data_IF_367337082216
#
_entry.id   IF_367337082216
#
_cell.length_a   1.000
_cell.length_b   1.000
_cell.length_c   1.000
_cell.angle_alpha   90.00
_cell.angle_beta   90.00
_cell.angle_gamma   90.00
#
_symmetry.space_group_name_H-M   'P 1'
#
loop_
_entity.id
_entity.type
_entity.pdbx_description
1 polymer ?
#
# COMPACT_ATOMS: atom_id res chain seq x y z
N UNK A 1 -42.58 -44.01 12.65
CA UNK A 1 -42.01 -43.30 13.69
C UNK A 1 -41.24 -41.61 12.75
N UNK A 2 -41.91 -40.61 12.85
CA UNK A 2 -41.69 -39.16 12.34
C UNK A 2 -40.79 -38.70 13.06
N UNK A 3 -39.33 -38.49 12.17
CA UNK A 3 -38.63 -37.75 12.42
C UNK A 3 -38.80 -35.94 12.43
N UNK A 4 -39.48 -35.61 13.87
CA UNK A 4 -39.56 -33.88 13.98
C UNK A 4 -38.27 -33.67 13.29
N UNK A 5 -38.53 -32.26 12.73
CA UNK A 5 -37.43 -31.47 12.20
C UNK A 5 -37.30 -30.57 13.26
N UNK A 6 -36.07 -30.29 13.70
CA UNK A 6 -35.88 -29.72 15.18
C UNK A 6 -36.14 -27.81 14.76
N UNK A 7 -37.28 -27.17 14.91
CA UNK A 7 -37.03 -25.66 14.69
C UNK A 7 -35.86 -25.05 14.71
N UNK A 8 -35.90 -24.23 13.57
CA UNK A 8 -34.73 -23.40 13.87
C UNK A 8 -34.89 -22.03 14.52
N UNK A 9 -33.86 -22.23 15.84
CA UNK A 9 -34.40 -21.23 16.92
C UNK A 9 -33.80 -19.50 16.07
N UNK A 10 -34.78 -18.57 16.40
CA UNK A 10 -34.83 -17.02 15.84
C UNK A 10 -34.08 -16.17 16.07
N UNK A 11 -33.25 -15.53 15.68
CA UNK A 11 -32.34 -14.90 16.50
C UNK A 11 -32.43 -13.19 15.90
N UNK A 12 -32.75 -11.83 16.79
CA UNK A 12 -32.68 -10.96 16.51
C UNK A 12 -31.34 -10.13 16.88
N UNK A 13 -30.89 -9.72 16.07
CA UNK A 13 -29.36 -8.69 16.37
C UNK A 13 -29.96 -7.23 16.78
N UNK A 14 -30.06 -7.08 17.93
CA UNK A 14 -30.12 -5.64 19.24
C UNK A 14 -29.89 -4.97 18.87
N UNK A 15 -28.55 -5.29 18.98
CA UNK A 15 -27.50 -3.85 18.75
C UNK A 15 -26.11 -4.46 17.96
N UNK A 16 -25.59 -3.36 17.00
CA UNK A 16 -24.01 -3.43 16.87
C UNK A 16 -23.54 -2.43 17.09
N UNK A 17 -22.98 -2.52 17.97
CA UNK A 17 -22.00 -0.88 18.77
C UNK A 17 -20.46 -1.23 17.96
N UNK A 18 -19.68 -0.01 17.65
CA UNK A 18 -18.65 0.19 16.80
C UNK A 18 -17.69 1.46 17.73
N UNK A 19 -16.73 1.07 17.35
CA UNK A 19 -16.05 1.95 17.58
C UNK A 19 -14.49 2.09 16.86
N UNK A 20 -13.78 3.31 16.45
CA UNK A 20 -12.73 3.14 15.79
C UNK A 20 -11.83 4.36 16.60
N UNK A 21 -10.06 4.18 17.03
CA UNK A 21 -9.21 5.42 17.15
C UNK A 21 -9.03 5.62 15.90
N UNK A 22 -9.21 5.11 14.69
CA UNK A 22 -7.95 5.13 13.50
C UNK A 22 -8.52 5.92 12.49
N UNK A 23 -10.04 5.56 11.72
CA UNK A 23 -10.54 6.38 11.34
C UNK A 23 -11.58 5.58 10.73
N UNK A 24 -12.06 5.90 9.21
CA UNK A 24 -13.67 5.61 9.02
C UNK A 24 -13.70 4.58 8.41
N UNK A 25 -13.76 3.14 8.81
CA UNK A 25 -13.81 1.97 8.33
C UNK A 25 -15.29 1.52 8.93
N UNK A 26 -15.54 1.99 10.15
CA UNK A 26 -17.11 1.52 10.04
C UNK A 26 -18.09 2.36 9.39
N UNK A 27 -17.74 3.38 8.70
CA UNK A 27 -18.51 4.01 7.68
C UNK A 27 -19.16 2.40 6.57
N UNK A 28 -18.19 1.87 6.16
CA UNK A 28 -18.81 0.55 5.62
C UNK A 28 -20.34 0.22 5.68
N UNK A 29 -20.49 -0.07 7.16
CA UNK A 29 -22.15 -0.54 7.66
C UNK A 29 -22.72 0.81 7.19
N UNK A 30 -22.70 1.79 6.85
CA UNK A 30 -23.50 2.92 6.29
C UNK A 30 -24.07 2.59 4.85
N UNK A 31 -23.24 1.92 4.54
CA UNK A 31 -23.42 1.56 2.55
C UNK A 31 -24.57 0.09 2.86
N UNK A 32 -25.60 -0.23 1.79
CA UNK A 32 -26.49 -0.66 1.82
C UNK A 32 -25.98 -1.90 1.39
N UNK A 33 -24.86 -2.22 0.49
CA UNK A 33 -24.38 -3.36 -0.44
C UNK A 33 -23.71 -4.05 0.89
N UNK A 34 -22.91 -3.51 1.55
CA UNK A 34 -22.52 -3.69 2.80
C UNK A 34 -22.69 -4.46 3.75
N UNK A 35 -23.96 -3.56 4.15
CA UNK A 35 -24.83 -4.15 5.01
C UNK A 35 -25.38 -5.27 5.01
N UNK A 36 -25.86 -5.67 3.27
CA UNK A 36 -26.63 -6.65 2.82
C UNK A 36 -25.51 -7.95 2.76
N UNK A 37 -24.31 -7.81 2.35
CA UNK A 37 -23.34 -9.07 2.44
C UNK A 37 -23.05 -9.17 4.12
N UNK A 38 -22.80 -8.24 4.97
CA UNK A 38 -22.79 -8.47 6.61
C UNK A 38 -23.36 -9.36 6.82
N UNK A 39 -25.20 -9.13 6.64
CA UNK A 39 -26.21 -9.90 7.21
C UNK A 39 -26.36 -11.32 6.84
N UNK A 40 -26.40 -11.31 5.71
CA UNK A 40 -26.09 -12.79 5.16
C UNK A 40 -25.11 -13.28 5.75
N UNK A 41 -24.14 -13.01 5.37
CA UNK A 41 -22.78 -13.71 5.96
C UNK A 41 -22.96 -14.48 7.46
N UNK A 42 -23.79 -13.39 8.39
CA UNK A 42 -23.69 -13.65 9.92
C UNK A 42 -24.97 -14.62 9.87
N UNK A 43 -26.27 -14.48 8.85
CA UNK A 43 -27.57 -15.45 9.08
C UNK A 43 -26.63 -16.90 8.72
N UNK A 44 -25.66 -16.87 7.56
CA UNK A 44 -25.02 -17.84 7.67
C UNK A 44 -23.94 -18.83 8.44
N UNK A 45 -23.69 -18.03 9.46
CA UNK A 45 -22.89 -18.59 10.52
C UNK A 45 -23.67 -19.07 11.45
N UNK A 46 -25.25 -18.48 11.63
CA UNK A 46 -25.52 -18.57 12.69
C UNK A 46 -26.18 -20.15 12.61
N UNK A 47 -26.59 -19.95 11.28
CA UNK A 47 -27.40 -21.30 10.76
C UNK A 47 -26.20 -22.57 10.44
N UNK A 48 -25.04 -22.18 10.37
CA UNK A 48 -24.23 -23.28 10.65
C UNK A 48 -23.33 -23.61 12.00
N UNK A 49 -23.50 -23.54 12.79
CA UNK A 49 -22.93 -23.50 13.82
C UNK A 49 -23.51 -22.99 15.19
N UNK A 50 -24.86 -22.50 15.38
CA UNK A 50 -25.63 -22.63 16.32
C UNK A 50 -27.07 -23.14 15.36
N UNK A 51 -27.55 -23.72 14.04
CA UNK A 51 -28.60 -23.74 13.64
C UNK A 51 -29.85 -22.97 14.39
N UNK A 52 -29.41 -21.66 14.11
CA UNK A 52 -29.96 -20.39 13.82
C UNK A 52 -30.31 -19.86 12.99
N UNK A 53 -31.41 -18.80 12.63
CA UNK A 53 -31.42 -17.94 11.72
C UNK A 53 -31.81 -16.53 12.35
N UNK A 54 -31.49 -15.42 11.81
CA UNK A 54 -31.73 -14.26 11.47
C UNK A 54 -33.35 -13.90 11.77
N UNK A 55 -33.91 -13.12 12.24
CA UNK A 55 -35.27 -12.91 12.15
C UNK A 55 -35.36 -11.80 11.68
N UNK A 56 -34.36 -10.89 12.11
CA UNK A 56 -34.48 -9.09 11.69
C UNK A 56 -33.64 -9.12 10.84
N UNK A 57 -33.31 -7.73 10.29
CA UNK A 57 -32.58 -7.65 8.88
C UNK A 57 -32.14 -6.28 9.07
N UNK A 58 -32.84 -5.34 10.37
CA UNK A 58 -32.36 -4.13 10.61
C UNK A 58 -30.78 -4.13 11.33
N UNK A 59 -30.09 -3.42 10.52
CA UNK A 59 -28.62 -3.12 11.47
C UNK A 59 -28.80 -2.05 12.56
N UNK A 60 -29.17 -2.12 13.72
CA UNK A 60 -28.89 -1.38 14.34
C UNK A 60 -27.77 -0.79 15.16
N UNK A 61 -26.93 0.17 14.67
CA UNK A 61 -25.62 0.46 14.58
C UNK A 61 -25.52 1.53 15.49
N UNK A 62 -24.67 1.26 16.14
CA UNK A 62 -24.74 2.40 17.33
C UNK A 62 -23.10 2.80 17.08
N UNK A 63 -22.64 3.99 16.94
CA UNK A 63 -21.38 4.93 16.81
C UNK A 63 -20.91 5.23 18.22
N UNK A 64 -20.02 4.83 18.71
CA UNK A 64 -19.49 4.98 19.89
C UNK A 64 -18.59 6.16 19.92
N UNK A 65 -18.88 7.00 20.69
CA UNK A 65 -17.30 8.58 20.48
C UNK A 65 -16.30 7.92 21.06
N UNK A 66 -16.22 7.74 22.14
CA UNK A 66 -15.24 7.24 23.34
C UNK A 66 -15.64 5.47 23.49
N UNK A 67 -14.57 4.69 24.21
CA UNK A 67 -14.60 3.80 24.86
C UNK A 67 -14.90 3.72 26.54
N UNK A 68 -15.37 4.95 26.81
CA UNK A 68 -15.67 5.74 28.27
C UNK A 68 -16.45 4.25 28.81
N UNK A 69 -16.76 3.07 30.06
CA UNK A 69 -17.07 2.52 30.59
C UNK A 69 -18.92 2.40 29.78
N UNK A 70 -19.56 2.02 28.92
CA UNK A 70 -20.95 1.96 29.47
C UNK A 70 -21.65 1.42 30.10
N UNK A 71 -21.69 1.58 31.27
CA UNK A 71 -21.67 0.52 32.75
C UNK A 71 -23.40 0.40 32.75
N UNK A 72 -24.01 0.33 31.23
CA UNK A 72 -25.37 0.37 31.26
C UNK A 72 -25.33 -1.80 31.19
N UNK A 73 -26.12 -2.42 32.37
CA UNK A 73 -26.06 -3.41 32.41
C UNK A 73 -27.40 -4.20 31.62
N UNK A 74 -28.38 -2.93 31.49
CA UNK A 74 -29.05 -2.83 31.11
C UNK A 74 -29.31 -3.36 29.49
N UNK A 75 -29.05 -4.56 29.48
CA UNK A 75 -29.87 -5.40 27.53
C UNK A 75 -30.84 -5.30 27.39
N UNK A 76 -31.52 -4.29 26.65
CA UNK A 76 -32.48 -4.06 26.50
C UNK A 76 -32.95 -5.06 25.13
N UNK A 77 -34.34 -5.58 25.24
CA UNK A 77 -34.68 -6.66 24.16
C UNK A 77 -35.73 -5.37 23.21
N UNK A 78 -35.34 -5.39 21.88
CA UNK A 78 -36.58 -4.98 21.09
C UNK A 78 -38.21 -5.53 21.08
N UNK A 79 -37.52 -6.93 21.09
CA UNK A 79 -39.36 -7.83 21.05
C UNK A 79 -39.01 -8.84 22.62
N UNK A 80 -40.11 -8.51 22.90
CA UNK A 80 -40.42 -9.79 24.30
C UNK A 80 -41.10 -10.90 23.85
N UNK A 81 -40.61 -11.39 23.00
CA UNK A 81 -41.05 -12.59 22.24
C UNK A 81 -39.80 -13.59 23.19
N UNK A 82 -40.40 -14.72 23.62
CA UNK A 82 -39.87 -15.58 24.78
C UNK A 82 -39.30 -17.10 23.95
N UNK A 83 -39.46 -16.88 23.12
CA UNK A 83 -39.03 -17.87 21.59
C UNK A 83 -37.66 -18.07 20.97
N UNK A 84 -37.15 -16.24 21.42
CA UNK A 84 -36.37 -15.72 20.09
C UNK A 84 -34.63 -15.89 21.19
N UNK A 85 -33.32 -15.57 20.43
CA UNK A 85 -32.19 -15.43 21.12
C UNK A 85 -31.76 -13.82 20.38
N UNK A 86 -31.26 -13.03 21.30
CA UNK A 86 -30.76 -11.55 21.43
C UNK A 86 -29.35 -11.77 21.26
N UNK A 87 -28.87 -10.86 20.17
CA UNK A 87 -27.37 -10.99 20.11
C UNK A 87 -26.99 -9.78 19.93
N UNK A 88 -26.11 -9.58 20.89
CA UNK A 88 -25.12 -8.09 20.91
C UNK A 88 -23.86 -8.33 19.71
N UNK A 89 -23.45 -7.63 19.25
CA UNK A 89 -21.93 -7.00 18.50
C UNK A 89 -21.43 -5.97 18.81
N UNK A 90 -20.05 -5.99 19.22
CA UNK A 90 -19.01 -4.79 19.28
C UNK A 90 -18.06 -5.05 18.06
N UNK A 91 -17.34 -4.29 17.58
CA UNK A 91 -16.56 -4.20 16.95
C UNK A 91 -15.77 -2.67 16.98
N UNK A 92 -14.33 -3.04 18.12
CA UNK A 92 -13.79 -2.04 17.99
C UNK A 92 -12.35 -1.95 17.17
N UNK A 93 -11.96 -0.89 16.76
CA UNK A 93 -11.24 -0.71 16.27
C UNK A 93 -9.65 0.34 16.98
N UNK A 94 -8.39 -0.34 16.86
CA UNK A 94 -7.32 0.42 17.92
C UNK A 94 -6.18 0.72 16.90
N UNK A 95 -5.49 1.97 17.25
CA UNK A 95 -4.23 1.65 16.56
C UNK A 95 -3.17 0.66 16.93
N UNK A 96 -2.47 -0.06 15.68
CA UNK A 96 -1.44 -1.13 16.29
C UNK A 96 -0.97 -1.12 17.78
N UNK A 97 0.12 0.33 17.70
CA UNK A 97 0.93 0.74 18.59
C UNK A 97 0.54 1.06 20.00
N UNK A 98 -1.36 1.79 20.18
CA UNK A 98 -1.80 1.82 21.72
C UNK A 98 -2.42 0.28 21.85
N UNK A 99 -2.78 -0.49 20.90
CA UNK A 99 -3.25 -1.97 21.45
C UNK A 99 -2.19 -2.61 21.71
N UNK A 100 -1.29 -2.99 21.70
CA UNK A 100 0.15 -3.51 22.00
C UNK A 100 0.88 -3.14 23.14
N UNK A 101 0.87 -1.88 23.52
CA UNK A 101 0.95 -1.11 24.25
C UNK A 101 -0.06 -1.49 25.64
N UNK A 102 -1.19 -1.40 25.38
CA UNK A 102 -1.97 -1.70 26.51
C UNK A 102 -2.25 -3.51 26.95
N UNK A 103 -1.43 -4.28 25.97
CA UNK A 103 -1.75 -5.67 26.00
C UNK A 103 -0.19 -6.31 25.78
N UNK A 104 0.52 -5.92 26.78
CA UNK A 104 2.10 -6.04 27.04
C UNK A 104 2.33 -7.91 26.34
N UNK A 105 1.80 -8.41 26.61
CA UNK A 105 1.86 -10.02 26.16
C UNK A 105 1.72 -10.09 24.98
N UNK A 106 1.19 -9.93 24.06
CA UNK A 106 1.39 -9.98 22.98
C UNK A 106 2.93 -9.23 22.28
N UNK A 107 3.80 -8.54 22.55
CA UNK A 107 4.63 -8.19 22.51
C UNK A 107 6.22 -8.95 21.92
N UNK A 108 5.98 -10.34 22.12
CA UNK A 108 6.95 -10.94 22.36
C UNK A 108 6.57 -11.93 20.84
N UNK A 109 5.40 -11.57 20.29
CA UNK A 109 5.37 -11.49 18.59
C UNK A 109 5.80 -10.60 18.11
N UNK A 110 7.09 -10.79 17.61
CA UNK A 110 7.92 -9.26 17.02
C UNK A 110 7.32 -9.13 15.75
N UNK A 111 6.83 -10.30 14.72
CA UNK A 111 7.00 -10.87 13.86
C UNK A 111 5.27 -10.39 13.30
N UNK A 112 4.66 -10.32 13.89
CA UNK A 112 2.53 -10.01 13.48
C UNK A 112 2.73 -8.36 13.62
N UNK A 113 2.93 -8.05 15.13
CA UNK A 113 3.20 -6.83 15.18
C UNK A 113 3.88 -5.39 14.40
N UNK A 114 4.81 -5.97 13.99
CA UNK A 114 5.92 -5.59 13.24
C UNK A 114 4.96 -5.38 11.36
N UNK A 115 3.90 -5.87 10.89
CA UNK A 115 3.64 -5.48 9.80
C UNK A 115 1.68 -5.51 10.36
N UNK A 116 1.17 -5.24 11.39
CA UNK A 116 -0.12 -5.37 11.58
C UNK A 116 -0.42 -3.43 11.05
N UNK A 117 -1.28 -3.22 10.32
CA UNK A 117 -1.69 -1.92 10.24
C UNK A 117 -2.92 -1.66 11.13
N UNK A 118 -4.15 -2.55 12.11
CA UNK A 118 -4.64 -2.57 12.40
C UNK A 118 -5.55 -3.35 12.96
N UNK A 119 -5.92 -3.26 14.11
CA UNK A 119 -6.41 -4.42 15.54
C UNK A 119 -7.81 -4.21 15.39
N UNK A 120 -8.37 -5.39 15.31
CA UNK A 120 -9.73 -4.82 15.74
C UNK A 120 -10.26 -5.58 16.99
N UNK A 121 -10.95 -5.32 17.89
CA UNK A 121 -11.74 -6.23 18.58
C UNK A 121 -13.81 -6.40 18.19
N UNK A 122 -13.53 -7.60 18.02
CA UNK A 122 -15.18 -8.57 17.31
C UNK A 122 -15.40 -9.47 18.86
N UNK A 123 -16.37 -8.93 19.50
CA UNK A 123 -17.38 -9.40 20.41
C UNK A 123 -18.69 -10.10 20.15
N UNK A 124 -19.13 -10.82 20.66
CA UNK A 124 -20.65 -11.75 20.47
C UNK A 124 -21.00 -11.94 21.97
N UNK A 125 -22.40 -11.00 21.87
CA UNK A 125 -22.86 -11.93 23.43
C UNK A 125 -24.09 -12.32 22.97
N UNK A 126 -25.16 -13.31 23.01
CA UNK A 126 -25.96 -13.87 22.50
C UNK A 126 -26.58 -14.59 24.30
N UNK A 127 -28.00 -14.31 23.61
CA UNK A 127 -28.76 -14.69 25.19
C UNK A 127 -29.88 -14.94 24.94
N UNK A 128 -30.45 -15.80 25.47
CA UNK A 128 -32.23 -16.17 25.05
C UNK A 128 -32.55 -14.86 26.03
N UNK A 129 -34.06 -15.49 26.11
CA UNK A 129 -35.42 -14.62 26.26
C UNK A 129 -35.27 -14.35 28.05
N UNK A 130 -34.87 -15.60 28.95
CA UNK A 130 -34.73 -15.25 29.55
C UNK A 130 -33.63 -14.67 30.15
N UNK A 131 -32.87 -13.90 29.36
CA UNK A 131 -31.67 -13.10 29.95
C UNK A 131 -30.25 -14.26 29.71
N UNK A 132 -30.19 -15.03 30.15
CA UNK A 132 -28.88 -16.67 30.03
C UNK A 132 -28.19 -16.09 29.22
N UNK A 133 -26.69 -16.48 29.38
CA UNK A 133 -25.73 -16.17 28.34
C UNK A 133 -25.81 -17.16 27.59
N UNK A 134 -26.32 -17.98 26.62
CA UNK A 134 -25.97 -18.65 25.06
C UNK A 134 -23.85 -18.61 25.04
N UNK A 135 -23.54 -17.48 24.21
CA UNK A 135 -22.19 -17.27 24.16
C UNK A 135 -21.93 -15.65 24.61
N UNK A 136 -20.79 -15.95 25.19
CA UNK A 136 -19.98 -14.14 25.53
C UNK A 136 -18.60 -14.57 24.87
N UNK A 137 -17.92 -14.36 23.89
CA UNK A 137 -17.16 -14.20 23.19
C UNK A 137 -16.24 -13.37 22.38
N UNK A 138 -14.99 -13.06 22.39
CA UNK A 138 -14.06 -11.79 21.76
C UNK A 138 -12.81 -12.20 21.05
N UNK A 139 -12.66 -12.03 20.06
CA UNK A 139 -11.66 -12.20 19.34
C UNK A 139 -11.01 -10.83 18.67
N UNK A 140 -9.47 -10.70 18.95
CA UNK A 140 -8.71 -9.94 18.44
C UNK A 140 -8.35 -10.66 17.09
N UNK A 141 -8.48 -8.97 16.55
CA UNK A 141 -7.96 -9.60 14.76
C UNK A 141 -7.12 -9.05 14.49
N UNK A 142 -5.69 -9.10 14.00
CA UNK A 142 -5.07 -8.15 13.80
C UNK A 142 -5.11 -8.02 11.92
N UNK A 143 -5.15 -7.19 11.23
CA UNK A 143 -5.29 -6.76 9.94
C UNK A 143 -3.76 -6.58 9.04
N UNK A 144 -3.46 -7.15 8.68
CA UNK A 144 -2.25 -6.94 8.01
C UNK A 144 -2.49 -6.98 6.44
N UNK A 145 -1.26 -6.48 5.62
CA UNK A 145 -1.52 -6.22 4.04
C UNK A 145 -1.07 -7.55 3.04
N UNK A 146 -1.85 -7.28 2.55
CA UNK A 146 -2.15 -8.26 1.52
C UNK A 146 -1.69 -8.20 0.27
N UNK A 147 -1.61 -9.07 -1.14
CA UNK A 147 -1.76 -8.36 -2.51
C UNK A 147 -2.47 -7.96 -2.71
N UNK A 148 -2.50 -6.92 -3.75
CA UNK A 148 -3.26 -6.72 -4.84
C UNK A 148 -2.68 -5.97 -6.09
N UNK A 149 -3.74 -5.57 -7.35
CA UNK A 149 -3.32 -5.41 -8.37
C UNK A 149 -3.41 -3.85 -8.54
N UNK A 150 -4.07 -2.86 -7.56
CA UNK A 150 -4.28 -1.69 -6.93
C UNK A 150 -2.59 -0.92 -7.24
N UNK A 151 -3.21 0.50 -7.58
CA UNK A 151 -2.27 1.22 -8.13
C UNK A 151 -2.33 2.52 -7.60
N UNK A 152 -1.80 3.73 -6.81
CA UNK A 152 -1.46 5.13 -6.58
C UNK A 152 -0.85 5.17 -5.26
N UNK A 153 -1.11 6.54 -4.37
CA UNK A 153 -0.83 6.32 -3.17
C UNK A 153 -1.97 5.61 -2.12
N UNK A 154 -1.11 4.76 -1.50
CA UNK A 154 -2.21 3.60 -0.10
C UNK A 154 -2.18 4.50 1.20
N UNK A 155 -3.65 4.64 1.17
CA UNK A 155 -4.50 5.35 2.29
C UNK A 155 -3.76 4.80 3.82
N UNK A 156 -3.35 5.67 4.25
CA UNK A 156 -2.82 5.98 5.70
C UNK A 156 -4.36 4.79 6.82
N UNK A 157 -5.57 5.28 6.56
CA UNK A 157 -6.73 4.94 7.04
C UNK A 157 -8.00 4.82 5.70
N UNK A 158 -8.67 4.11 6.06
CA UNK A 158 -8.85 2.94 6.84
C UNK A 158 -7.76 2.11 6.31
N UNK A 159 -7.26 0.75 6.69
CA UNK A 159 -6.63 -0.06 6.69
C UNK A 159 -6.80 -1.52 5.69
N UNK A 160 -8.18 -1.64 5.63
CA UNK A 160 -9.08 -2.22 4.43
C UNK A 160 -9.81 -1.63 3.59
N UNK A 161 -10.57 -2.38 3.00
CA UNK A 161 -11.43 -1.90 1.61
C UNK A 161 -12.93 -2.79 2.13
N UNK A 162 -14.33 -2.24 1.59
CA UNK A 162 -15.35 -2.38 2.14
C UNK A 162 -15.36 -4.38 1.88
N UNK A 163 -15.16 -4.70 0.88
CA UNK A 163 -15.35 -6.35 0.74
C UNK A 163 -14.16 -6.81 1.70
N UNK A 164 -12.54 -6.42 1.95
CA UNK A 164 -11.74 -6.92 2.98
C UNK A 164 -12.71 -6.66 4.09
N UNK A 165 -13.52 -5.76 5.02
CA UNK A 165 -14.28 -5.60 6.20
C UNK A 165 -14.97 -6.72 6.35
N UNK A 166 -16.11 -6.45 5.04
CA UNK A 166 -16.64 -7.32 5.58
C UNK A 166 -16.33 -9.45 5.43
N UNK A 167 -15.66 -9.30 4.56
CA UNK A 167 -14.67 -10.86 5.01
C UNK A 167 -14.04 -11.25 6.26
N UNK A 168 -13.34 -10.49 6.69
CA UNK A 168 -12.83 -9.77 8.01
C UNK A 168 -14.20 -10.09 8.85
N UNK A 169 -15.19 -9.51 8.89
CA UNK A 169 -16.04 -9.88 9.77
C UNK A 169 -16.57 -11.10 10.00
N UNK A 170 -16.90 -11.58 8.48
CA UNK A 170 -17.39 -13.03 8.11
C UNK A 170 -16.61 -13.87 9.11
N UNK A 171 -15.20 -14.14 8.72
CA UNK A 171 -14.06 -14.87 9.19
C UNK A 171 -14.55 -14.60 10.67
N UNK A 172 -14.51 -13.66 11.72
CA UNK A 172 -14.49 -13.48 13.07
C UNK A 172 -15.53 -14.20 13.52
N UNK A 173 -16.61 -14.16 12.62
CA UNK A 173 -18.07 -14.16 13.29
C UNK A 173 -18.06 -15.94 13.16
N UNK A 174 -17.59 -15.72 12.11
CA UNK A 174 -17.18 -17.70 11.88
C UNK A 174 -16.50 -18.38 12.72
N UNK A 175 -15.32 -17.67 13.90
CA UNK A 175 -14.56 -18.43 14.76
C UNK A 175 -15.32 -18.30 15.94
N UNK A 176 -16.15 -17.18 16.19
CA UNK A 176 -16.58 -16.44 17.29
C UNK A 176 -18.07 -17.84 17.87
N UNK A 177 -18.91 -17.96 16.60
CA UNK A 177 -19.71 -18.86 16.75
C UNK A 177 -19.81 -20.11 16.87
N UNK A 178 -18.35 -20.70 16.48
CA UNK A 178 -18.02 -21.99 16.56
C UNK A 178 -17.63 -22.82 17.77
N UNK A 179 -18.26 -23.48 18.26
CA UNK A 179 -18.27 -24.11 19.85
C UNK A 179 -16.85 -24.98 20.17
N UNK A 180 -15.72 -25.30 19.02
CA UNK A 180 -14.76 -25.71 18.97
C UNK A 180 -13.73 -24.82 18.77
N UNK A 181 -13.71 -23.50 18.26
CA UNK A 181 -13.10 -22.45 18.58
C UNK A 181 -12.10 -22.45 19.94
N UNK A 182 -10.74 -22.27 19.87
CA UNK A 182 -9.70 -21.93 20.44
C UNK A 182 -8.90 -21.08 20.42
N UNK A 183 -8.97 -20.20 19.13
CA UNK A 183 -8.68 -19.02 18.86
C UNK A 183 -8.72 -17.83 19.41
N UNK A 184 -8.12 -16.77 20.29
CA UNK A 184 -8.42 -15.87 20.77
C UNK A 184 -7.74 -14.60 19.49
N UNK A 185 -7.01 -14.94 19.09
CA UNK A 185 -6.21 -13.85 17.61
C UNK A 185 -6.24 -14.77 16.59
N UNK A 186 -6.62 -13.46 15.66
CA UNK A 186 -6.28 -14.13 13.91
C UNK A 186 -5.24 -13.20 13.47
N UNK A 187 -4.77 -13.35 12.24
CA UNK A 187 -4.39 -12.15 11.31
C UNK A 187 -5.08 -11.95 10.04
N UNK A 188 -5.61 -11.09 9.49
CA UNK A 188 -6.20 -11.37 7.91
C UNK A 188 -5.24 -10.54 7.42
N UNK A 189 -5.06 -11.15 6.16
CA UNK A 189 -4.45 -10.48 4.94
C UNK A 189 -5.33 -9.61 4.53
N UNK A 190 -5.47 -8.20 4.45
CA UNK A 190 -6.74 -7.36 3.62
C UNK A 190 -5.73 -6.73 2.42
N UNK A 191 -6.19 -7.00 1.12
CA UNK A 191 -5.81 -5.95 0.40
C UNK A 191 -5.74 -4.49 0.75
N UNK A 192 -4.82 -3.85 -0.16
CA UNK A 192 -4.09 -2.47 0.31
C UNK A 192 -5.48 -1.92 -0.35
N UNK A 193 -5.61 -0.42 0.10
CA UNK A 193 -6.79 0.30 -0.19
C UNK A 193 -5.67 1.64 -0.69
N UNK A 194 -6.27 2.04 -1.76
CA UNK A 194 -5.71 3.59 -2.17
C UNK A 194 -6.55 4.96 -2.07
N UNK A 195 -5.89 6.44 -1.95
CA UNK A 195 -6.86 7.15 -1.74
C UNK A 195 -7.47 7.45 -3.63
N UNK A 196 -8.19 7.89 -4.47
CA UNK A 196 -8.57 8.24 -5.14
C UNK A 196 -7.70 9.19 -5.44
N UNK A 197 -7.53 9.48 -6.92
CA UNK A 197 -7.05 10.14 -7.71
C UNK A 197 -7.19 11.19 -8.80
N UNK A 198 -7.30 11.68 -9.46
CA UNK A 198 -7.17 12.45 -10.45
C UNK A 198 -6.17 12.09 -11.82
N UNK A 199 -4.93 10.97 -11.18
CA UNK A 199 -3.74 10.87 -12.29
C UNK A 199 -3.51 9.59 -12.75
N UNK A 200 -3.63 8.33 -11.99
CA UNK A 200 -3.30 7.77 -12.13
C UNK A 200 -4.67 6.23 -12.36
N UNK A 201 -5.66 6.75 -10.97
CA UNK A 201 -6.84 5.93 -11.48
C UNK A 201 -7.91 5.83 -12.11
N UNK A 202 -7.57 6.93 -13.39
CA UNK A 202 -8.49 7.12 -14.36
C UNK A 202 -7.62 6.92 -15.83
N UNK A 203 -6.19 6.61 -15.48
CA UNK A 203 -5.50 5.49 -16.55
C UNK A 203 -5.15 4.30 -16.83
N UNK A 204 -5.31 3.81 -14.89
CA UNK A 204 -5.30 2.19 -14.93
C UNK A 204 -6.15 1.10 -15.36
N UNK A 205 -7.33 1.70 -15.15
CA UNK A 205 -8.59 1.13 -14.66
C UNK A 205 -8.97 0.53 -16.68
N UNK A 206 -8.32 0.72 -17.68
CA UNK A 206 -8.02 0.56 -18.80
C UNK A 206 -7.13 -0.89 -19.69
N UNK A 207 -6.27 -1.32 -18.46
CA UNK A 207 -4.82 -1.66 -18.77
C UNK A 207 -4.60 -2.75 -17.62
N UNK A 208 -3.91 -3.62 -18.17
CA UNK A 208 -3.62 -4.81 -17.89
C UNK A 208 -2.68 -4.57 -16.74
N UNK A 209 -2.50 -5.26 -15.29
CA UNK A 209 -2.01 -5.12 -14.66
C UNK A 209 -0.56 -6.44 -14.31
N UNK A 210 1.13 -5.90 -14.68
CA UNK A 210 1.83 -7.42 -14.67
C UNK A 210 2.04 -6.94 -13.20
N UNK A 211 1.72 -8.00 -12.40
CA UNK A 211 2.41 -8.92 -11.33
C UNK A 211 4.35 -8.99 -11.56
N UNK A 212 4.75 -8.81 -10.48
CA UNK A 212 6.06 -8.96 -10.51
C UNK A 212 6.56 -9.60 -9.38
N UNK A 213 7.49 -10.41 -9.86
CA UNK A 213 8.29 -11.69 -8.72
C UNK A 213 9.18 -11.05 -8.53
N UNK A 214 9.70 -10.66 -6.87
CA UNK A 214 10.75 -9.90 -6.47
C UNK A 214 11.76 -10.50 -5.71
N UNK A 215 12.35 -11.42 -5.99
CA UNK A 215 13.17 -12.26 -5.30
C UNK A 215 15.02 -11.93 -5.52
N UNK A 216 15.50 -11.89 -4.09
CA UNK A 216 17.34 -11.16 -4.09
C UNK A 216 17.61 -10.65 -5.48
N UNK A 217 16.86 -9.32 -5.14
CA UNK A 217 16.97 -7.85 -6.40
C UNK A 217 16.55 -8.55 -7.76
N UNK A 218 16.02 -9.60 -8.10
CA UNK A 218 15.57 -10.17 -9.48
C UNK A 218 14.39 -9.27 -9.24
N UNK A 219 13.46 -9.10 -10.44
CA UNK A 219 12.20 -8.75 -10.77
C UNK A 219 11.94 -9.59 -11.83
N UNK A 220 11.35 -10.56 -11.66
CA UNK A 220 10.59 -11.31 -13.01
C UNK A 220 8.98 -11.02 -13.25
N UNK A 221 8.80 -11.12 -14.75
CA UNK A 221 7.52 -10.62 -15.23
C UNK A 221 7.19 -10.96 -16.27
N UNK A 222 5.98 -10.67 -16.89
CA UNK A 222 5.59 -11.41 -18.33
C UNK A 222 4.92 -10.21 -19.05
N UNK A 223 5.71 -10.14 -19.87
CA UNK A 223 4.85 -8.74 -20.61
C UNK A 223 4.73 -9.52 -22.23
N UNK A 224 3.26 -9.40 -22.82
CA UNK A 224 2.77 -9.97 -24.38
C UNK A 224 3.38 -11.36 -24.13
N UNK A 225 2.92 -12.09 -23.38
CA UNK A 225 3.29 -13.90 -22.70
C UNK A 225 4.56 -14.01 -22.92
N UNK A 226 5.77 -13.09 -23.23
CA UNK A 226 7.30 -13.50 -22.94
C UNK A 226 7.29 -13.06 -21.47
N UNK A 227 8.62 -13.59 -20.84
CA UNK A 227 9.46 -13.45 -19.56
C UNK A 227 10.07 -12.18 -19.79
N UNK A 228 10.52 -11.65 -18.70
CA UNK A 228 11.52 -10.43 -18.32
C UNK A 228 12.22 -10.03 -17.50
N UNK A 229 12.97 -10.10 -17.16
CA UNK A 229 14.14 -10.90 -16.18
C UNK A 229 15.52 -9.72 -15.64
N UNK A 230 14.98 -8.78 -14.91
CA UNK A 230 16.02 -7.59 -14.82
C UNK A 230 16.20 -7.70 -13.12
N UNK A 231 17.88 -8.21 -13.34
CA UNK A 231 18.64 -8.39 -11.68
C UNK A 231 19.25 -6.80 -11.52
N UNK A 232 18.84 -6.31 -10.52
CA UNK A 232 19.13 -5.63 -9.82
C UNK A 232 20.65 -5.51 -9.00
N UNK A 233 21.95 -5.04 -9.85
CA UNK A 233 23.32 -5.39 -8.57
C UNK A 233 23.69 -4.61 -7.65
N UNK A 234 24.66 -4.91 -6.76
CA UNK A 234 25.51 -4.00 -6.13
C UNK A 234 25.61 -2.62 -6.57
N UNK A 235 25.70 -1.89 -5.04
CA UNK A 235 26.23 -0.17 -5.55
C UNK A 235 27.25 -0.50 -4.64
N UNK A 236 27.60 0.94 -5.36
CA UNK A 236 28.88 1.44 -4.62
C UNK A 236 28.74 3.08 -4.75
N UNK A 237 29.87 3.16 -3.15
CA UNK A 237 30.03 4.98 -3.32
C UNK A 237 31.29 4.85 -3.93
N UNK A 238 31.70 5.52 -4.82
CA UNK A 238 32.81 6.12 -5.28
C UNK A 238 33.94 7.20 -5.23
N UNK A 239 35.07 7.60 -5.30
CA UNK A 239 35.37 8.83 -5.11
C UNK A 239 35.40 9.50 -6.07
N UNK A 240 34.67 10.16 -6.52
CA UNK A 240 35.72 11.02 -7.80
C UNK A 240 36.55 11.45 -9.03
N UNK A 241 37.00 10.26 -9.41
CA UNK A 241 38.65 10.54 -10.01
C UNK A 241 38.71 11.32 -11.99
N UNK A 242 38.40 12.59 -11.76
CA UNK A 242 38.04 13.22 -13.10
C UNK A 242 39.87 13.42 -13.60
N UNK A 243 40.88 13.48 -13.20
CA UNK A 243 42.38 13.62 -13.70
C UNK A 243 43.22 12.06 -13.17
N UNK A 244 43.82 11.84 -14.39
CA UNK A 244 45.39 11.25 -13.82
C UNK A 244 44.96 9.77 -14.03
N UNK A 245 46.12 8.84 -13.96
CA UNK A 245 45.97 7.28 -14.92
C UNK A 245 44.53 6.64 -13.97
N UNK A 246 43.92 6.76 -13.16
CA UNK A 246 43.31 6.38 -12.05
C UNK A 246 41.77 7.09 -12.23
N UNK A 247 41.47 7.82 -13.73
CA UNK A 247 40.12 8.23 -13.77
C UNK A 247 39.25 7.19 -13.96
N UNK A 248 37.59 7.55 -13.17
CA UNK A 248 36.62 6.40 -13.01
C UNK A 248 35.89 7.31 -14.27
N UNK A 249 36.03 8.22 -14.77
CA UNK A 249 34.97 8.67 -15.92
C UNK A 249 35.17 9.02 -17.15
N UNK A 250 34.26 8.74 -18.17
CA UNK A 250 34.69 8.78 -18.93
C UNK A 250 34.88 9.91 -20.36
N UNK A 251 33.82 10.95 -20.18
CA UNK A 251 33.43 12.53 -20.38
C UNK A 251 33.88 13.90 -19.56
N UNK A 252 35.12 13.56 -19.13
CA UNK A 252 35.87 14.71 -18.51
C UNK A 252 35.41 15.96 -18.63
N UNK A 253 35.09 16.74 -20.33
CA UNK A 253 34.98 17.86 -20.19
C UNK A 253 33.70 18.32 -19.66
N UNK A 254 32.45 17.09 -19.52
CA UNK A 254 31.06 17.32 -18.84
C UNK A 254 31.36 17.62 -17.50
N UNK A 255 32.09 16.36 -16.96
CA UNK A 255 31.70 16.27 -15.60
C UNK A 255 32.70 17.72 -15.10
N UNK A 256 34.05 17.71 -15.42
CA UNK A 256 34.36 19.24 -15.08
C UNK A 256 33.44 20.25 -15.00
N UNK A 257 33.02 20.78 -16.31
CA UNK A 257 32.03 22.26 -15.94
C UNK A 257 30.74 21.86 -15.38
N UNK A 258 30.32 20.64 -14.86
CA UNK A 258 29.24 20.72 -13.84
C UNK A 258 29.98 21.40 -12.77
N UNK A 259 31.31 20.61 -12.36
CA UNK A 259 32.11 20.41 -10.86
C UNK A 259 32.07 22.02 -10.77
N UNK A 260 32.83 22.42 -11.95
CA UNK A 260 32.94 24.29 -11.65
C UNK A 260 31.79 24.87 -11.36
N UNK A 261 30.58 24.73 -11.96
CA UNK A 261 29.53 25.14 -12.11
C UNK A 261 28.62 25.49 -10.75
N UNK A 262 29.19 24.52 -9.51
CA UNK A 262 28.75 24.36 -8.14
C UNK A 262 29.22 25.78 -7.80
N UNK A 263 29.76 26.34 -7.68
CA UNK A 263 30.52 27.92 -7.23
C UNK A 263 31.44 27.38 -5.82
N UNK A 264 31.42 26.28 -5.46
CA UNK A 264 31.44 25.33 -4.09
C UNK A 264 32.39 24.59 -3.99
N UNK A 265 33.43 24.26 -5.61
CA UNK A 265 34.47 23.05 -5.75
C UNK A 265 35.68 23.27 -5.03
N UNK A 266 35.70 24.25 -3.67
CA UNK A 266 37.02 23.63 -3.09
C UNK A 266 36.73 22.96 -2.24
N UNK A 267 35.08 23.55 -1.51
CA UNK A 267 34.69 22.43 -0.31
C UNK A 267 34.24 21.85 -0.16
N UNK A 268 33.42 21.07 -1.53
CA UNK A 268 32.66 20.27 -1.64
C UNK A 268 33.74 18.83 -2.02
N UNK A 269 33.10 17.56 -1.35
CA UNK A 269 33.56 15.94 -1.61
C UNK A 269 32.59 15.43 -3.44
N UNK A 270 33.04 15.11 -4.36
CA UNK A 270 32.29 15.30 -5.16
C UNK A 270 32.18 12.98 -5.64
N UNK A 271 31.11 12.82 -5.37
CA UNK A 271 31.33 11.36 -4.94
C UNK A 271 30.61 9.99 -6.52
N UNK A 272 30.78 9.72 -6.93
CA UNK A 272 30.41 8.81 -7.92
C UNK A 272 29.62 7.53 -7.53
N UNK A 273 27.99 7.57 -7.85
CA UNK A 273 27.54 6.44 -7.20
C UNK A 273 27.71 5.42 -8.47
N UNK A 274 27.49 4.14 -7.96
CA UNK A 274 27.67 3.28 -9.03
C UNK A 274 26.83 2.63 -9.10
N UNK A 275 25.91 1.26 -9.86
CA UNK A 275 24.97 0.18 -9.75
C UNK A 275 25.01 -0.41 -11.02
N UNK A 276 25.55 -1.75 -10.65
CA UNK A 276 25.20 -3.01 -12.07
C UNK A 276 24.10 -3.04 -11.71
N UNK A 277 23.69 -3.46 -13.13
CA UNK A 277 22.13 -4.21 -13.35
C UNK A 277 22.23 -5.06 -14.98
N UNK A 278 21.15 -5.64 -15.02
CA UNK A 278 21.79 -6.74 -16.06
C UNK A 278 20.15 -7.68 -16.35
N UNK A 279 19.62 -7.21 -18.05
CA UNK A 279 18.71 -7.86 -18.80
C UNK A 279 19.17 -8.87 -18.71
N UNK A 280 18.50 -10.13 -18.33
CA UNK A 280 19.46 -11.32 -17.90
C UNK A 280 18.66 -12.29 -19.43
N UNK A 281 17.55 -11.63 -20.12
CA UNK A 281 17.25 -12.53 -21.48
C UNK A 281 17.49 -11.97 -22.71
N UNK A 282 18.29 -10.65 -22.49
CA UNK A 282 18.43 -10.23 -23.74
C UNK A 282 20.34 -10.49 -23.38
N UNK A 283 20.79 -10.92 -22.40
CA UNK A 283 22.05 -11.25 -21.73
C UNK A 283 22.89 -10.11 -22.06
N UNK A 284 22.67 -8.71 -21.63
CA UNK A 284 23.25 -7.27 -21.60
C UNK A 284 23.32 -6.82 -20.20
N UNK A 285 24.22 -6.45 -19.62
CA UNK A 285 24.66 -5.86 -18.86
C UNK A 285 24.64 -4.60 -18.34
N UNK A 286 24.10 -3.81 -17.67
CA UNK A 286 24.59 -2.34 -17.66
C UNK A 286 24.67 -1.65 -16.34
N UNK A 287 25.57 -0.62 -15.99
CA UNK A 287 26.15 0.02 -15.56
C UNK A 287 25.76 1.18 -15.44
N UNK A 288 25.08 1.47 -13.98
CA UNK A 288 24.31 3.25 -13.66
C UNK A 288 25.42 3.84 -12.80
N UNK A 289 25.79 5.56 -13.56
CA UNK A 289 26.55 5.40 -12.47
C UNK A 289 26.02 7.31 -12.30
N UNK A 290 25.45 7.82 -11.22
CA UNK A 290 25.40 9.04 -10.90
C UNK A 290 26.24 9.72 -10.11
N UNK A 291 26.52 11.18 -9.97
CA UNK A 291 26.98 12.50 -9.35
C UNK A 291 26.81 13.14 -8.41
N UNK A 292 27.17 12.81 -7.30
CA UNK A 292 26.97 13.50 -6.02
C UNK A 292 27.37 14.90 -5.84
N UNK A 293 26.76 15.69 -4.91
CA UNK A 293 28.21 16.97 -4.48
C UNK A 293 27.29 16.56 -2.74
N UNK A 294 28.95 16.37 -1.84
CA UNK A 294 28.52 16.40 -0.47
C UNK A 294 29.46 17.46 0.12
N UNK A 295 28.19 18.36 0.47
CA UNK A 295 28.69 19.67 0.62
C UNK A 295 28.98 19.63 2.26
N UNK A 296 30.31 19.94 2.85
CA UNK A 296 30.13 20.13 4.25
C UNK A 296 29.59 21.82 4.75
N UNK A 297 29.14 22.21 4.47
CA UNK A 297 28.50 23.50 4.58
C UNK A 297 26.77 23.45 4.30
N UNK A 298 26.33 22.37 3.86
CA UNK A 298 25.06 22.61 4.11
C UNK A 298 24.79 21.38 5.45
N UNK A 299 24.09 21.86 6.26
CA UNK A 299 23.46 20.92 7.64
C UNK A 299 22.21 20.00 7.03
N UNK A 300 22.97 19.01 6.47
CA UNK A 300 22.36 17.82 6.14
C UNK A 300 21.71 17.43 8.14
N UNK A 301 20.34 16.67 7.60
CA UNK A 301 20.01 16.32 8.90
C UNK A 301 20.21 14.91 9.53
N UNK A 302 20.54 13.75 8.22
CA UNK A 302 20.92 12.60 7.98
C UNK A 302 21.80 12.19 7.39
N UNK A 303 22.55 10.71 7.06
CA UNK A 303 23.16 10.62 5.59
C UNK A 303 22.36 10.28 4.25
N UNK A 304 20.97 10.15 4.35
CA UNK A 304 20.26 9.56 3.16
C UNK A 304 20.38 11.10 2.67
N UNK A 305 20.01 12.16 3.45
CA UNK A 305 20.20 13.27 2.63
C UNK A 305 21.31 14.08 1.76
N UNK A 306 22.03 13.94 2.42
CA UNK A 306 23.64 13.49 1.85
C UNK A 306 23.88 12.93 0.21
N UNK A 307 23.66 11.74 0.60
CA UNK A 307 23.59 10.55 0.12
C UNK A 307 22.90 10.98 -1.53
N UNK A 308 21.93 11.92 -1.95
CA UNK A 308 21.00 11.88 -2.17
C UNK A 308 20.87 13.33 -3.06
N UNK A 309 21.79 14.51 -2.45
CA UNK A 309 22.50 15.41 -2.98
C UNK A 309 23.10 15.18 -4.87
N UNK A 310 22.27 14.67 -5.45
CA UNK A 310 22.34 14.66 -6.88
C UNK A 310 22.60 16.22 -7.29
N UNK A 311 23.69 15.91 -8.46
CA UNK A 311 24.26 16.95 -9.19
C UNK A 311 22.95 16.97 -10.50
N UNK A 312 22.62 18.40 -10.43
CA UNK A 312 21.34 18.83 -11.35
C UNK A 312 21.73 18.98 -12.83
N UNK A 313 23.04 18.71 -13.45
CA UNK A 313 23.32 19.07 -14.53
C UNK A 313 22.94 17.12 -15.36
N UNK A 314 23.01 17.19 -16.77
CA UNK A 314 22.31 16.02 -17.23
C UNK A 314 23.72 15.08 -17.52
N UNK A 315 24.56 14.88 -16.44
CA UNK A 315 26.05 14.15 -16.56
C UNK A 315 25.67 12.82 -15.55
N UNK A 316 24.72 12.14 -15.62
CA UNK A 316 23.99 10.57 -15.20
C UNK A 316 23.96 10.34 -16.41
N UNK A 317 24.35 8.91 -16.51
CA UNK A 317 24.76 7.88 -17.28
C UNK A 317 23.94 6.18 -17.15
N UNK A 318 23.42 6.28 -18.13
CA UNK A 318 23.35 4.30 -17.69
C UNK A 318 24.16 3.81 -18.96
N UNK A 319 24.75 3.00 -18.91
CA UNK A 319 25.63 2.30 -20.04
C UNK A 319 25.57 1.09 -20.32
N UNK A 320 25.83 0.45 -21.53
CA UNK A 320 26.05 -1.30 -21.78
C UNK A 320 27.21 -1.21 -22.24
N UNK A 321 27.69 -1.84 -21.36
CA UNK A 321 29.24 -1.87 -21.32
C UNK A 321 30.61 -0.28 -21.28
N UNK A 322 30.47 0.54 -22.53
CA UNK A 322 31.60 1.76 -22.56
C UNK A 322 30.50 2.06 -23.21
N UNK A 323 29.00 1.76 -24.05
CA UNK A 323 28.30 3.29 -24.65
C UNK A 323 27.71 3.63 -23.63
N UNK A 324 27.05 4.87 -24.32
CA UNK A 324 26.33 5.46 -23.22
C UNK A 324 24.69 5.20 -24.01
N UNK A 325 23.44 4.66 -23.08
CA UNK A 325 22.26 4.09 -23.77
C UNK A 325 21.77 5.17 -23.08
N UNK A 326 22.17 6.10 -22.10
CA UNK A 326 21.02 7.12 -21.44
C UNK A 326 21.81 8.13 -20.79
N UNK A 327 21.68 9.42 -20.67
CA UNK A 327 22.12 10.91 -20.59
C UNK A 327 21.41 11.59 -19.70
N UNK A 328 20.98 11.79 -18.29
CA UNK A 328 20.28 12.38 -17.97
C UNK A 328 20.62 13.57 -16.44
N UNK A 329 19.25 14.04 -16.21
CA UNK A 329 19.67 14.88 -14.99
C UNK A 329 18.69 14.28 -14.11
N UNK A 330 18.95 14.44 -12.42
CA UNK A 330 18.11 14.50 -11.79
C UNK A 330 17.42 15.52 -11.14
N UNK A 331 16.75 15.91 -10.66
CA UNK A 331 15.68 17.18 -10.26
C UNK A 331 14.73 16.50 -8.50
N UNK A 332 15.50 16.34 -7.36
CA UNK A 332 15.21 15.81 -6.35
C UNK A 332 14.43 17.55 -5.39
N UNK A 333 13.41 16.61 -4.77
CA UNK A 333 12.17 17.51 -3.82
C UNK A 333 11.57 18.68 -4.29
N UNK A 334 10.80 18.43 -5.66
CA UNK A 334 10.08 19.39 -6.66
C UNK A 334 9.05 20.17 -5.45
N UNK A 335 9.42 20.96 -4.93
CA UNK A 335 8.92 21.26 -3.79
C UNK A 335 7.13 22.28 -4.58
N UNK A 336 7.28 22.09 -5.48
CA UNK A 336 6.15 22.53 -6.56
C UNK A 336 5.55 21.17 -7.05
N UNK A 337 4.35 21.40 -6.76
CA UNK A 337 3.78 20.03 -6.94
C UNK A 337 3.60 19.54 -8.56
N UNK A 338 3.44 18.35 -8.77
CA UNK A 338 3.09 17.89 -10.12
C UNK A 338 2.12 18.39 -10.99
N UNK A 339 2.01 19.55 -11.82
CA UNK A 339 0.71 20.03 -11.85
C UNK A 339 -0.32 20.65 -10.96
N UNK A 340 -1.44 19.75 -11.73
CA UNK A 340 -2.77 19.68 -10.76
C UNK A 340 -3.06 18.22 -10.42
N UNK A 341 -2.35 17.48 -10.11
CA UNK A 341 -2.36 16.44 -9.85
C UNK A 341 -2.56 16.20 -7.99
N UNK A 342 -3.28 15.50 -7.63
CA UNK A 342 -4.11 15.41 -6.35
C UNK A 342 -4.41 13.92 -5.87
N UNK A 343 -4.42 13.96 -5.08
CA UNK A 343 -5.45 12.77 -4.07
C UNK A 343 -6.44 13.56 -3.15
N UNK A 344 -7.59 12.45 -3.24
CA UNK A 344 -8.58 12.98 -2.50
C UNK A 344 -8.80 12.08 -1.10
N UNK A 345 -8.48 12.69 0.13
CA UNK A 345 -8.31 12.11 1.58
C UNK A 345 -9.34 11.39 1.65
N UNK A 346 -10.65 12.17 1.19
CA UNK A 346 -12.21 11.53 2.19
C UNK A 346 -12.69 10.50 0.80
N UNK A 347 -11.74 9.62 -0.17
CA UNK A 347 -12.40 9.02 -1.02
C UNK A 347 -10.90 7.74 -0.93
N UNK A 348 -11.93 6.60 -1.39
CA UNK A 348 -11.11 5.40 -1.36
C UNK A 348 -11.25 5.13 -2.65
N UNK A 349 -10.10 3.72 -2.86
CA UNK A 349 -10.77 2.79 -4.19
C UNK A 349 -9.66 1.61 -3.92
N UNK A 350 -10.06 0.42 -4.82
CA UNK A 350 -8.99 -0.75 -4.64
C UNK A 350 -7.92 -0.34 -6.01
N UNK A 351 -7.99 0.98 -6.39
CA UNK A 351 -6.24 1.04 -7.06
C UNK A 351 -6.26 0.52 -8.21
N UNK A 352 -7.09 0.11 -8.58
CA UNK A 352 -7.39 -0.21 -10.45
C UNK A 352 -8.97 -0.30 -10.78
N UNK A 353 -9.71 0.38 -10.33
CA UNK A 353 -11.28 0.62 -11.00
C UNK A 353 -11.62 1.76 -10.25
N UNK A 354 -12.30 2.38 -10.99
CA UNK A 354 -13.21 4.09 -10.64
C UNK A 354 -14.03 3.25 -10.27
N UNK A 355 -15.24 2.76 -10.73
CA UNK A 355 -16.61 2.29 -9.28
C UNK A 355 -16.25 1.49 -7.90
N UNK A 356 -14.90 0.95 -7.80
CA UNK A 356 -14.97 0.73 -6.29
C UNK A 356 -14.50 2.30 -5.73
N UNK A 357 -14.87 3.45 -5.86
CA UNK A 357 -14.63 4.86 -4.75
C UNK A 357 -15.62 4.83 -3.82
N UNK A 358 -15.42 4.57 -2.57
CA UNK A 358 -16.39 5.08 -1.31
C UNK A 358 -15.47 5.91 -0.86
N UNK A 359 -16.94 7.23 -0.97
CA UNK A 359 -17.07 8.25 -0.11
C UNK A 359 -16.75 8.44 1.41
N UNK A 360 -15.65 8.27 2.06
CA UNK A 360 -15.66 8.25 3.43
C UNK A 360 -16.38 9.70 4.53
N UNK A 361 -15.92 10.52 3.78
CA UNK A 361 -16.77 11.95 4.31
C UNK A 361 -17.28 12.77 3.67
N UNK A 362 -18.07 13.38 3.54
CA UNK A 362 -18.48 14.61 2.75
C UNK A 362 -18.00 15.82 2.05
N UNK A 363 -16.90 15.76 2.74
CA UNK A 363 -15.89 17.50 2.73
C UNK A 363 -14.69 17.20 2.07
N UNK A 364 -14.45 17.47 0.91
CA UNK A 364 -13.92 17.51 -0.37
C UNK A 364 -12.40 17.99 0.35
N UNK A 365 -11.74 16.53 0.61
CA UNK A 365 -10.05 17.34 1.27
C UNK A 365 -9.23 16.54 0.18
N UNK A 366 -8.49 17.43 -0.79
CA UNK A 366 -7.42 16.88 -0.82
C UNK A 366 -6.01 17.64 -0.73
N UNK A 367 -5.09 16.56 -1.75
CA UNK A 367 -3.92 17.04 -1.46
C UNK A 367 -2.89 16.84 -2.89
N UNK A 368 -2.38 17.76 -2.57
CA UNK A 368 -1.28 17.97 -3.95
C UNK A 368 -0.51 17.15 -3.82
N UNK A 369 0.22 16.48 -4.85
CA UNK A 369 1.28 15.47 -5.16
C UNK A 369 2.99 15.72 -5.69
N UNK A 370 3.50 15.52 -4.86
CA UNK A 370 5.12 16.28 -5.00
C UNK A 370 6.09 14.87 -5.29
N UNK A 371 6.79 15.85 -6.65
CA UNK A 371 7.69 14.15 -6.90
C UNK A 371 9.23 14.50 -5.83
N UNK A 372 9.40 13.61 -5.27
CA UNK A 372 10.71 13.04 -4.78
C UNK A 372 11.90 13.19 -5.30
N UNK A 373 11.59 12.51 -6.99
CA UNK A 373 12.42 12.61 -7.85
C UNK A 373 12.12 12.86 -9.09
N UNK A 374 12.00 13.77 -9.74
CA UNK A 374 12.57 14.04 -11.32
C UNK A 374 13.94 13.94 -12.32
N UNK A 375 13.51 12.32 -12.94
CA UNK A 375 14.92 12.39 -13.99
C UNK A 375 14.45 12.44 -15.25
N UNK A 376 15.22 13.28 -16.19
CA UNK A 376 14.70 13.53 -17.24
C UNK A 376 16.30 13.79 -18.27
N UNK A 377 15.78 13.25 -19.45
CA UNK A 377 16.94 13.43 -20.11
C UNK A 377 16.83 12.55 -21.81
N UNK A 378 17.66 12.04 -22.20
CA UNK A 378 17.70 10.65 -23.40
C UNK A 378 18.22 9.73 -23.23
N UNK A 379 17.03 8.48 -24.45
CA UNK A 379 17.78 7.03 -23.93
C UNK A 379 17.56 7.02 -25.73
N UNK A 380 18.70 6.45 -25.67
CA UNK A 380 19.14 6.28 -27.23
C UNK A 380 18.39 7.26 -28.14
N UNK A 381 18.90 8.40 -27.78
CA UNK A 381 18.40 10.03 -28.70
C UNK A 381 16.63 9.87 -28.29
N UNK A 382 15.56 9.30 -27.77
CA UNK A 382 14.58 9.26 -27.67
C UNK A 382 14.67 10.00 -26.22
N UNK A 383 13.56 11.55 -25.68
CA UNK A 383 13.54 11.71 -24.48
C UNK A 383 12.46 10.92 -23.77
N UNK A 384 13.14 11.28 -22.53
CA UNK A 384 12.55 10.62 -21.07
C UNK A 384 11.98 11.03 -20.09
N UNK A 385 11.37 11.09 -19.42
CA UNK A 385 10.88 11.93 -17.87
C UNK A 385 10.38 10.41 -17.01
N UNK A 386 11.11 10.57 -16.27
CA UNK A 386 10.64 9.12 -14.90
C UNK A 386 10.57 10.40 -13.45
N UNK A 387 8.94 10.11 -12.98
CA UNK A 387 8.37 11.01 -11.95
C UNK A 387 8.46 10.11 -10.61
N UNK A 388 8.76 9.96 -9.94
CA UNK A 388 9.01 9.42 -9.05
C UNK A 388 8.83 10.09 -7.29
N UNK A 389 7.03 9.29 -6.88
CA UNK A 389 6.74 10.10 -6.04
C UNK A 389 5.62 9.13 -4.74
N UNK A 390 5.19 9.33 -4.16
CA UNK A 390 5.38 8.28 -2.60
C UNK A 390 6.48 7.69 -1.85
N UNK A 391 7.09 8.43 -1.35
CA UNK A 391 8.26 7.46 -1.28
C UNK A 391 9.06 7.29 -2.24
N UNK A 392 9.38 7.39 -3.71
CA UNK A 392 9.65 6.88 -4.29
C UNK A 392 8.60 5.22 -4.80
N UNK A 393 7.57 4.88 -3.85
CA UNK A 393 7.05 4.18 -4.14
C UNK A 393 6.17 3.85 -6.04
N UNK A 394 5.62 5.42 -6.19
CA UNK A 394 5.37 5.09 -7.19
C UNK A 394 5.97 5.81 -8.61
N UNK A 395 6.03 5.16 -9.80
CA UNK A 395 6.73 5.59 -11.00
C UNK A 395 5.74 5.81 -12.02
N UNK A 396 6.07 7.50 -12.52
CA UNK A 396 5.47 7.10 -13.96
C UNK A 396 6.66 7.54 -15.09
N UNK A 397 6.80 6.56 -15.75
CA UNK A 397 7.57 6.60 -17.12
C UNK A 397 6.97 7.30 -18.28
N UNK A 398 7.80 8.24 -18.53
CA UNK A 398 7.52 9.08 -20.06
C UNK A 398 8.81 8.65 -21.29
N UNK A 399 7.66 8.57 -21.93
CA UNK A 399 8.82 8.85 -23.94
C UNK A 399 8.22 9.30 -24.46
N UNK A 400 9.05 10.09 -25.49
CA UNK A 400 8.33 11.06 -25.85
C UNK A 400 7.13 11.99 -26.14
N UNK A 401 7.48 12.26 -24.17
CA UNK A 401 6.15 12.94 -23.58
C UNK A 401 4.86 12.61 -23.38
N UNK A 402 4.98 11.41 -23.58
CA UNK A 402 3.35 10.36 -23.60
C UNK A 402 4.07 9.28 -22.58
N UNK A 403 3.06 9.32 -21.73
CA UNK A 403 3.04 8.21 -20.51
C UNK A 403 2.82 6.51 -21.64
N UNK A 404 3.90 5.73 -20.81
CA UNK A 404 4.41 4.64 -21.47
C UNK A 404 4.29 3.63 -20.10
N UNK A 405 4.75 3.89 -19.18
CA UNK A 405 3.86 2.90 -18.29
C UNK A 405 3.77 3.32 -16.28
N UNK A 406 3.17 3.07 -16.04
CA UNK A 406 3.10 3.51 -14.23
C UNK A 406 3.56 2.27 -13.50
N UNK A 407 4.25 2.03 -12.47
CA UNK A 407 5.35 1.14 -11.85
C UNK A 407 5.45 1.59 -9.88
N UNK A 408 4.72 0.04 -9.36
CA UNK A 408 5.10 0.90 -8.00
C UNK A 408 6.10 -0.24 -7.81
N UNK A 409 6.32 -0.11 -6.67
CA UNK A 409 7.85 -0.56 -5.74
C UNK A 409 8.57 0.46 -5.73
N UNK A 410 9.71 0.28 -4.24
CA UNK A 410 11.13 1.11 -3.95
C UNK A 410 11.94 0.91 -5.01
N UNK A 411 12.48 -0.16 -4.69
CA UNK A 411 13.90 -0.33 -5.39
C UNK A 411 13.93 -1.81 -6.49
N UNK A 412 12.51 -2.27 -6.44
CA UNK A 412 12.17 -2.96 -7.65
C UNK A 412 11.08 -2.79 -7.82
N UNK A 413 10.47 -2.79 -9.24
CA UNK A 413 9.19 -3.24 -9.49
C UNK A 413 8.15 -4.24 -8.94
N UNK A 414 7.02 -3.89 -8.17
CA UNK A 414 6.33 -4.94 -7.56
C UNK A 414 5.04 -5.24 -8.67
N UNK A 415 4.74 -4.17 -9.24
CA UNK A 415 3.21 -3.94 -9.99
C UNK A 415 3.90 -3.03 -11.31
N UNK A 416 3.58 -3.16 -12.37
CA UNK A 416 3.64 -2.69 -13.91
C UNK A 416 2.68 -2.35 -14.31
N UNK A 417 1.85 -1.22 -15.10
CA UNK A 417 1.09 -1.03 -15.95
C UNK A 417 1.54 -0.55 -17.67
N UNK A 418 1.49 -0.72 -18.60
CA UNK A 418 2.12 -0.55 -20.10
C UNK A 418 1.26 -0.03 -20.41
N UNK A 419 1.23 1.71 -20.88
CA UNK A 419 0.24 2.06 -21.48
C UNK A 419 0.49 2.03 -22.74
N UNK A 420 1.93 2.02 -23.65
CA UNK A 420 2.30 2.07 -24.82
C UNK A 420 2.84 0.85 -25.56
N UNK A 421 1.79 0.19 -26.27
CA UNK A 421 1.96 -1.19 -26.60
C UNK A 421 3.08 -1.33 -27.72
N UNK A 422 3.71 0.11 -28.60
CA UNK A 422 5.16 0.50 -29.39
C UNK A 422 6.31 0.42 -28.51
N UNK A 423 6.20 0.78 -26.92
CA UNK A 423 7.02 0.69 -26.17
C UNK A 423 7.82 -0.65 -26.34
N UNK A 424 9.74 -1.33 -26.62
CA UNK A 424 10.51 -1.86 -26.58
C UNK A 424 10.77 -2.47 -25.45
N UNK A 425 10.24 -3.68 -25.50
CA UNK A 425 11.08 -3.84 -23.91
C UNK A 425 12.49 -3.94 -23.29
N UNK A 426 13.21 -3.61 -24.17
CA UNK A 426 14.37 -3.59 -23.49
C UNK A 426 14.88 -2.13 -22.96
N UNK A 427 13.90 -1.18 -23.80
CA UNK A 427 13.62 0.20 -23.66
C UNK A 427 13.18 0.15 -21.94
N UNK A 428 12.20 -0.73 -21.67
CA UNK A 428 11.37 -0.54 -20.64
C UNK A 428 12.13 -1.03 -19.56
N UNK A 429 12.99 -2.01 -19.52
CA UNK A 429 13.76 -2.53 -18.30
C UNK A 429 15.10 -1.20 -18.29
N UNK A 430 15.90 -1.02 -19.25
CA UNK A 430 16.38 0.45 -19.17
C UNK A 430 15.99 1.76 -18.15
N UNK A 431 14.60 1.81 -18.40
CA UNK A 431 14.23 2.43 -18.09
C UNK A 431 13.93 2.70 -16.52
N UNK A 432 13.00 1.36 -16.13
CA UNK A 432 13.00 0.77 -14.62
C UNK A 432 14.45 0.29 -14.06
N UNK A 433 15.37 0.26 -14.78
CA UNK A 433 16.97 -0.04 -13.88
C UNK A 433 17.26 1.58 -13.70
N UNK A 434 17.00 2.67 -14.37
CA UNK A 434 17.22 4.08 -14.04
C UNK A 434 16.19 4.06 -12.86
N UNK A 435 15.22 3.87 -12.58
CA UNK A 435 13.66 4.75 -12.18
C UNK A 435 13.77 3.65 -10.76
N UNK A 436 14.25 2.44 -10.68
CA UNK A 436 14.21 1.65 -9.73
C UNK A 436 16.09 1.49 -8.78
N UNK A 437 16.90 2.31 -9.02
CA UNK A 437 18.07 2.53 -8.12
C UNK A 437 17.82 2.62 -6.85
N UNK A 438 18.82 1.74 -6.31
CA UNK A 438 18.81 1.78 -4.57
C UNK A 438 19.42 3.40 -4.20
N UNK A 439 19.75 4.11 -4.86
CA UNK A 439 20.45 5.36 -4.89
C UNK A 439 18.84 6.59 -4.18
N UNK A 440 17.92 6.21 -4.75
CA UNK A 440 16.59 7.14 -4.46
C UNK A 440 16.41 6.02 -3.09
N UNK A 441 16.71 6.74 -2.10
CA UNK A 441 16.46 6.14 -0.59
C UNK A 441 15.29 7.38 -0.30
#
# INVERSE_FOLDING_TARGET
MFLSAASQTKVILEQFRTFSMVGPVMKYLSNEETKTVFLKQLNNNLLKHKNAQLNDHDLRLIVLPDLKQTSSSNVPFTLADSSTWHMYLDLYEFETNTFYFSQPEYKEDSAVFKRTESVFQLGVLLTNSAKEIILNEIMTICVSRGNSSGFGIMAATPSLGSKGFTDMLNLGLGRLLDPENKIAMMEVKAAPVYYADNFILPIIGNHPVIQVNGKNNIASYKRDQTDELIRMGDSFYEQLIVKGKNKNIEDNSLINTAIINTDRQSSSDFVQLRQESRDVLRDKNYTLKMFIEINPLFNYKNEDEAFTSFMPDPIHFLLSDKDTIAKFKINKNTALGIGDRKIYLNKISNGYDSTSIILLRPDDVTRNIFAEYVISGSIRNEPFMIICSDRNMLKEFYLNKKTAAVAMGKFLPERIAVFDASLDKETLNQLMMIGFSRFFR
#
